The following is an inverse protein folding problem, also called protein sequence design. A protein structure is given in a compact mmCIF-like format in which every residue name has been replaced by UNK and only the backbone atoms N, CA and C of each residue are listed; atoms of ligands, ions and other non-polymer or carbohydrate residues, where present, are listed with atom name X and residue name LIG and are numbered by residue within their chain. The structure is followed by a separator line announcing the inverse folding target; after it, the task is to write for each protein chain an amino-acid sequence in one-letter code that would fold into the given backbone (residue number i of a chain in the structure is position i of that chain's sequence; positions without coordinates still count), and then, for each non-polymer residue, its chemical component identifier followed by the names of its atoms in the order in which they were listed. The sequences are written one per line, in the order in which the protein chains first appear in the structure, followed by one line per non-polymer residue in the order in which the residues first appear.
data_IF_593813031476
#
_entry.id   IF_593813031476
#
_cell.length_a   1.000
_cell.length_b   1.000
_cell.length_c   1.000
_cell.angle_alpha   90.00
_cell.angle_beta   90.00
_cell.angle_gamma   90.00
#
_symmetry.space_group_name_H-M   'P 1'
#
loop_
_entity.id
_entity.type
_entity.pdbx_description
1 polymer ?
#
# COMPACT_ATOMS: atom_id res chain seq x y z
N UNK A 1 5.64 14.33 -17.31
CA UNK A 1 4.56 13.39 -16.87
C UNK A 1 4.55 13.74 -15.47
N UNK A 2 2.99 12.86 -14.87
CA UNK A 2 3.13 12.99 -13.39
C UNK A 2 3.98 11.60 -12.90
N UNK A 3 4.72 11.54 -11.97
CA UNK A 3 4.64 10.58 -11.13
C UNK A 3 4.12 9.78 -10.37
N UNK A 4 4.06 8.64 -10.47
CA UNK A 4 2.41 7.94 -9.27
C UNK A 4 2.22 8.92 -7.86
N UNK A 5 3.89 8.78 -7.36
CA UNK A 5 3.82 9.48 -6.27
C UNK A 5 2.91 11.20 -6.33
N UNK A 6 2.98 11.72 -7.27
CA UNK A 6 2.26 12.78 -7.71
C UNK A 6 1.09 12.43 -7.82
N UNK A 7 0.67 11.62 -8.59
CA UNK A 7 -0.84 11.28 -8.77
C UNK A 7 -1.71 10.85 -7.71
N UNK A 8 -0.71 10.11 -6.59
CA UNK A 8 -1.40 9.80 -4.94
C UNK A 8 -2.15 11.43 -4.71
N UNK A 9 -1.01 12.40 -4.91
CA UNK A 9 -1.02 13.48 -3.95
C UNK A 9 -2.30 14.52 -4.43
N UNK A 10 -2.23 14.64 -6.06
CA UNK A 10 -3.12 15.09 -6.65
C UNK A 10 -4.71 14.23 -6.05
N UNK A 11 -4.79 13.07 -6.17
CA UNK A 11 -5.95 12.38 -5.08
C UNK A 11 -6.40 13.27 -3.92
N UNK A 12 -5.05 13.13 -3.08
CA UNK A 12 -5.47 13.86 -1.82
C UNK A 12 -6.11 15.19 -1.90
N UNK A 13 -5.48 15.27 -2.45
CA UNK A 13 -5.70 17.38 -2.76
C UNK A 13 -7.28 17.27 -3.09
N UNK A 14 -7.73 16.08 -4.26
CA UNK A 14 -9.61 15.94 -4.54
C UNK A 14 -10.22 15.71 -3.14
N UNK A 15 -9.57 15.18 -1.78
CA UNK A 15 -10.39 15.25 -1.12
C UNK A 15 -10.37 13.27 -0.71
N UNK A 16 -9.30 13.00 -1.59
CA UNK A 16 -9.10 11.02 -1.15
C UNK A 16 -8.59 10.88 -0.02
N UNK A 17 -9.12 10.44 0.46
CA UNK A 17 -8.31 9.88 2.20
C UNK A 17 -6.95 8.90 1.72
N UNK A 18 -6.11 8.89 2.85
CA UNK A 18 -4.86 8.01 2.70
C UNK A 18 -4.93 7.03 2.02
N UNK A 19 -5.81 5.93 2.17
CA UNK A 19 -6.02 4.88 1.71
C UNK A 19 -6.54 4.97 0.25
N UNK A 20 -7.36 5.28 -0.43
CA UNK A 20 -7.54 5.90 -1.21
C UNK A 20 -6.53 6.28 -2.24
N UNK A 21 -6.26 7.89 -2.01
CA UNK A 21 -5.17 7.59 -2.93
C UNK A 21 -3.92 7.18 -2.81
N UNK A 22 -3.31 6.06 -2.26
CA UNK A 22 -2.35 5.36 -2.32
C UNK A 22 -3.21 4.05 -3.59
N UNK A 23 -4.09 3.44 -2.99
CA UNK A 23 -4.46 2.26 -4.02
C UNK A 23 -5.03 2.45 -4.69
N UNK A 24 -5.83 3.63 -5.11
CA UNK A 24 -6.46 4.43 -6.58
C UNK A 24 -5.68 4.90 -7.33
N UNK A 25 -4.07 5.16 -7.20
CA UNK A 25 -3.08 5.40 -8.07
C UNK A 25 -2.63 3.98 -8.96
N UNK A 26 -2.36 3.02 -8.15
CA UNK A 26 -2.37 1.39 -8.66
C UNK A 26 -3.56 0.46 -9.39
N UNK A 27 -4.54 1.65 -9.41
CA UNK A 27 -5.86 0.74 -10.41
C UNK A 27 -5.39 0.50 -11.58
N UNK A 28 -4.94 0.89 -11.92
CA UNK A 28 -4.27 0.64 -13.69
C UNK A 28 -3.78 -0.49 -14.08
N UNK A 29 -2.64 -0.52 -13.00
CA UNK A 29 -1.99 -1.59 -13.59
C UNK A 29 -2.29 -3.01 -13.08
N UNK A 30 -3.81 -2.91 -12.65
CA UNK A 30 -4.36 -4.58 -12.15
C UNK A 30 -5.52 -4.42 -12.48
N UNK A 31 -6.20 -3.70 -13.58
CA UNK A 31 -7.34 -3.56 -13.82
C UNK A 31 -8.55 -3.23 -13.50
N UNK A 32 -8.32 -3.24 -11.85
CA UNK A 32 -9.39 -2.80 -10.85
C UNK A 32 -9.94 -1.69 -11.48
N UNK A 33 -11.55 -1.16 -11.18
CA UNK A 33 -12.50 0.07 -11.15
C UNK A 33 -11.60 0.95 -10.11
N UNK A 34 -11.61 1.87 -10.41
CA UNK A 34 -11.15 2.83 -9.76
C UNK A 34 -12.44 3.40 -8.46
N UNK A 35 -13.41 3.79 -9.06
CA UNK A 35 -14.68 3.44 -8.50
C UNK A 35 -14.60 2.89 -6.94
N UNK A 36 -14.75 1.32 -7.56
CA UNK A 36 -14.66 0.25 -6.51
C UNK A 36 -13.48 0.40 -5.41
N UNK A 37 -12.26 0.65 -5.80
CA UNK A 37 -11.50 0.68 -5.37
C UNK A 37 -11.68 1.77 -4.14
N UNK A 38 -12.12 3.25 -4.18
CA UNK A 38 -12.01 4.13 -3.84
C UNK A 38 -13.25 3.51 -2.81
N UNK A 39 -14.12 2.91 -3.27
CA UNK A 39 -15.29 2.53 -1.92
C UNK A 39 -14.69 1.99 -1.52
N UNK A 40 -14.06 0.55 -1.69
CA UNK A 40 -13.75 -0.24 -0.74
C UNK A 40 -12.59 0.76 0.45
N UNK A 41 -11.26 1.06 -0.30
CA UNK A 41 -11.03 1.89 0.95
C UNK A 41 -10.98 2.93 1.84
N UNK A 42 -12.66 3.62 1.03
CA UNK A 42 -12.83 4.72 2.05
C UNK A 42 -12.75 4.50 3.69
N UNK A 43 -13.00 3.01 4.22
CA UNK A 43 -13.58 3.21 5.44
C UNK A 43 -11.92 2.99 6.15
N UNK A 44 -10.89 3.20 5.65
CA UNK A 44 -9.18 2.67 5.90
C UNK A 44 -8.57 4.48 5.82
N UNK A 45 -8.92 5.12 5.56
CA UNK A 45 -8.61 6.57 6.03
C UNK A 45 -8.75 7.09 7.57
N UNK A 46 -7.96 7.60 7.78
CA UNK A 46 -8.02 8.05 9.47
C UNK A 46 -7.67 7.10 10.55
N UNK A 47 -6.92 6.22 9.72
CA UNK A 47 -6.06 4.65 10.60
C UNK A 47 -7.74 4.27 10.84
N UNK A 48 -7.94 4.18 9.96
CA UNK A 48 -9.55 2.84 9.75
C UNK A 48 -10.78 3.87 10.60
N UNK A 49 -10.66 4.88 11.00
CA UNK A 49 -11.25 6.34 11.71
C UNK A 49 -10.88 5.83 12.77
N UNK A 50 -9.98 5.23 13.38
CA UNK A 50 -9.42 5.17 14.65
C UNK A 50 -8.41 5.53 14.89
N UNK A 51 -8.02 6.28 13.86
CA UNK A 51 -6.39 6.50 14.64
C UNK A 51 -4.87 5.36 14.33
N UNK A 52 -5.76 4.53 14.03
CA UNK A 52 -4.53 3.30 13.98
C UNK A 52 -3.72 3.26 13.22
N UNK A 53 -3.75 1.91 12.17
CA UNK A 53 -2.38 1.85 11.03
C UNK A 53 -3.42 3.02 10.14
N UNK A 54 -1.77 3.47 9.86
CA UNK A 54 -1.89 4.70 8.57
C UNK A 54 -2.86 3.95 7.80
N UNK A 55 -3.35 5.13 6.86
CA UNK A 55 -4.24 4.45 5.71
C UNK A 55 -3.52 4.92 4.23
N UNK A 56 -2.41 5.23 4.22
CA UNK A 56 -1.42 4.86 3.30
C UNK A 56 -0.61 3.73 3.54
N UNK A 57 -0.72 2.95 4.44
CA UNK A 57 0.05 1.69 4.66
C UNK A 57 -1.15 0.74 4.49
N UNK A 58 -2.65 0.94 4.62
CA UNK A 58 -3.53 0.04 4.30
C UNK A 58 -3.41 0.09 2.98
N UNK A 59 -3.41 1.20 2.19
CA UNK A 59 -3.61 1.37 0.33
C UNK A 59 -2.54 0.20 0.25
N UNK A 60 -1.46 0.88 0.68
CA UNK A 60 -0.15 0.04 -0.20
C UNK A 60 -0.45 -1.53 0.58
N UNK A 61 -1.11 -2.19 1.45
CA UNK A 61 -1.37 -3.94 1.77
C UNK A 61 -2.28 -4.11 0.71
N UNK A 62 -3.42 -3.24 0.28
CA UNK A 62 -4.40 -3.94 -0.69
C UNK A 62 -3.63 -3.73 -1.85
N UNK A 63 -2.68 -3.04 -2.22
CA UNK A 63 -2.02 -3.36 -3.86
C UNK A 63 -1.21 -4.96 -3.86
N UNK A 64 -0.48 -4.98 -2.73
CA UNK A 64 0.23 -5.80 -2.52
C UNK A 64 -0.40 -7.36 -2.13
N UNK A 65 -2.06 -7.39 -1.30
CA UNK A 65 -2.88 -8.40 -1.56
C UNK A 65 -3.32 -8.58 -2.99
N UNK A 66 -3.23 -7.36 -4.23
CA UNK A 66 -3.54 -7.81 -5.47
C UNK A 66 -2.34 -8.71 -6.00
N UNK A 67 -1.24 -8.11 -5.99
CA UNK A 67 -0.67 -8.79 -6.84
C UNK A 67 -0.13 -10.38 -6.35
N UNK A 68 -0.16 -9.88 -4.86
CA UNK A 68 0.50 -11.44 -4.61
C UNK A 68 -1.00 -12.33 -4.08
N UNK A 69 -1.95 -12.27 -4.15
CA UNK A 69 -3.21 -13.04 -4.03
C UNK A 69 -3.63 -14.13 -5.30
N UNK A 70 -3.30 -15.12 -5.20
CA UNK A 70 -3.89 -16.30 -6.11
C UNK A 70 -5.11 -16.11 -6.98
N UNK A 71 -6.08 -15.77 -5.94
CA UNK A 71 -7.75 -14.79 -5.88
C UNK A 71 -8.26 -16.57 -5.79
N UNK A 72 -7.78 -17.29 -5.21
CA UNK A 72 -8.25 -19.05 -5.36
C UNK A 72 -9.49 -19.12 -3.88
N UNK A 73 -10.64 -18.68 -4.50
CA UNK A 73 -11.79 -19.12 -3.40
C UNK A 73 -12.27 -19.68 -2.81
N UNK A 74 -11.68 -21.27 -3.59
CA UNK A 74 -12.12 -22.55 -2.81
C UNK A 74 -11.29 -23.19 -2.09
N UNK A 75 -9.35 -22.10 -2.16
CA UNK A 75 -8.79 -22.48 -1.20
C UNK A 75 -8.43 -20.81 -0.44
N UNK A 76 -9.18 -20.68 0.43
CA UNK A 76 -9.07 -19.03 0.88
C UNK A 76 -7.73 -19.05 1.67
N UNK A 77 -6.77 -20.21 2.13
CA UNK A 77 -5.56 -19.93 2.66
C UNK A 77 -4.19 -20.09 1.89
N UNK A 78 -4.33 -20.43 0.13
CA UNK A 78 -3.34 -20.57 -0.73
C UNK A 78 -2.21 -19.33 -0.58
N UNK A 79 -2.85 -18.44 -0.35
CA UNK A 79 -1.40 -17.44 -0.33
C UNK A 79 -1.57 -16.27 0.67
N UNK A 80 -2.37 -16.10 1.75
CA UNK A 80 -2.51 -15.32 2.87
C UNK A 80 -1.22 -15.35 3.48
N UNK A 81 -0.93 -16.26 3.92
CA UNK A 81 0.53 -16.54 4.86
C UNK A 81 1.48 -15.66 3.91
N UNK A 82 1.70 -16.28 3.11
CA UNK A 82 2.73 -15.28 1.82
C UNK A 82 2.49 -14.04 2.31
N UNK A 83 1.46 -13.49 1.84
CA UNK A 83 0.74 -11.87 1.92
C UNK A 83 1.47 -11.13 2.96
N UNK A 84 0.83 -12.11 4.37
CA UNK A 84 0.76 -11.91 5.72
C UNK A 84 2.89 -10.90 5.89
N UNK A 85 3.56 -11.75 5.05
CA UNK A 85 4.99 -11.51 5.31
C UNK A 85 5.00 -11.02 4.50
N UNK A 86 4.95 -10.63 3.40
CA UNK A 86 5.07 -9.30 2.33
C UNK A 86 4.98 -8.20 2.99
N UNK A 87 3.21 -7.76 3.43
CA UNK A 87 2.83 -6.76 4.62
C UNK A 87 3.51 -6.69 5.62
N UNK A 88 4.21 -7.74 6.38
CA UNK A 88 5.07 -7.63 7.50
C UNK A 88 5.93 -6.42 7.14
N UNK A 89 6.78 -7.14 5.82
CA UNK A 89 8.22 -6.96 5.79
C UNK A 89 8.06 -5.36 5.30
N UNK A 90 7.24 -4.87 4.53
CA UNK A 90 6.85 -3.32 3.83
C UNK A 90 6.54 -2.65 5.30
N UNK A 91 5.72 -2.81 5.91
CA UNK A 91 5.51 -2.30 7.08
C UNK A 91 6.10 -1.63 7.91
N UNK A 92 7.04 -2.85 8.54
CA UNK A 92 8.55 -2.38 8.88
C UNK A 92 9.57 -1.59 8.43
N UNK A 93 9.46 -1.57 6.80
CA UNK A 93 10.42 -0.09 6.29
C UNK A 93 9.63 0.89 6.42
N UNK A 94 8.02 1.43 6.15
CA UNK A 94 7.27 1.89 6.62
C UNK A 94 7.68 2.69 8.17
N UNK A 95 7.52 1.98 9.20
CA UNK A 95 8.00 2.42 10.80
C UNK A 95 9.58 2.97 10.97
N UNK A 96 10.51 1.89 9.92
CA UNK A 96 11.30 2.36 10.13
C UNK A 96 12.00 3.79 9.38
N UNK A 97 11.63 3.87 8.49
CA UNK A 97 11.91 5.42 7.74
C UNK A 97 10.53 6.65 8.64
N UNK A 98 9.52 6.45 9.19
CA UNK A 98 9.08 7.50 9.57
C UNK A 98 8.48 7.54 11.52
N UNK A 99 9.23 6.32 11.91
CA UNK A 99 9.17 6.12 13.35
C UNK A 99 7.80 5.70 13.62
N UNK A 100 6.78 5.03 13.27
CA UNK A 100 5.62 4.78 13.49
C UNK A 100 4.77 4.12 12.24
N UNK A 101 3.55 3.19 12.43
CA UNK A 101 2.95 2.87 11.54
C UNK A 101 1.60 3.37 12.05
N UNK A 102 1.54 3.75 13.30
CA UNK A 102 0.45 4.17 13.84
C UNK A 102 -0.47 6.08 13.33
N UNK A 103 -1.51 5.99 12.71
CA UNK A 103 -2.10 7.20 12.60
C UNK A 103 -1.71 8.43 13.99
N UNK A 104 -2.21 8.35 14.58
CA UNK A 104 -2.34 8.97 16.18
C UNK A 104 -0.74 9.32 16.10
N UNK A 105 0.32 8.70 16.00
CA UNK A 105 1.73 8.69 16.39
C UNK A 105 2.39 9.83 15.20
N UNK A 106 2.05 9.04 14.01
CA UNK A 106 2.35 9.98 13.02
C UNK A 106 1.91 11.49 12.93
N UNK A 107 0.73 11.10 13.28
CA UNK A 107 -0.47 12.68 13.13
C UNK A 107 0.44 13.84 14.79
N UNK A 108 1.21 13.16 15.80
CA UNK A 108 0.91 13.59 16.61
C UNK A 108 0.39 14.01 17.54
N UNK A 109 -0.77 13.39 17.63
CA UNK A 109 -2.19 14.08 18.73
C UNK A 109 -2.07 13.68 20.00
N UNK A 110 -1.19 12.73 20.17
CA UNK A 110 -1.13 12.73 22.24
C UNK A 110 0.48 13.74 22.49
N UNK A 111 1.43 13.38 21.08
CA UNK A 111 2.47 13.86 21.60
C UNK A 111 2.72 15.02 21.40
N UNK A 112 2.06 15.80 20.54
CA UNK A 112 1.83 17.31 20.07
C UNK A 112 3.46 17.80 18.88
N UNK A 113 3.99 16.47 18.68
CA UNK A 113 5.03 16.09 17.66
C UNK A 113 4.06 15.35 16.06
N UNK A 114 4.41 16.16 15.17
CA UNK A 114 3.83 15.44 13.92
C UNK A 114 5.30 15.00 13.43
N UNK A 115 5.48 13.03 13.02
CA UNK A 115 6.47 12.66 12.56
C UNK A 115 6.55 12.81 11.20
N UNK A 116 5.31 12.93 10.33
CA UNK A 116 5.30 12.49 9.71
C UNK A 116 4.00 13.46 9.09
N UNK A 117 3.90 14.35 8.08
CA UNK A 117 2.64 14.76 7.11
C UNK A 117 1.91 13.56 6.45
N UNK A 118 0.56 13.80 6.79
CA UNK A 118 -0.06 12.73 5.56
C UNK A 118 0.12 12.84 4.33
N UNK A 119 0.04 13.67 3.43
CA UNK A 119 0.99 13.69 2.31
C UNK A 119 2.03 13.53 2.12
N UNK A 120 3.45 13.35 2.91
CA UNK A 120 4.29 12.36 2.96
C UNK A 120 4.19 10.62 3.62
N UNK A 121 3.44 10.58 4.19
CA UNK A 121 2.70 9.53 4.52
C UNK A 121 2.75 8.60 3.13
N UNK A 122 1.96 9.39 2.21
CA UNK A 122 1.09 8.87 0.76
C UNK A 122 2.48 8.94 0.04
N UNK A 123 2.85 9.77 -0.21
CA UNK A 123 4.46 9.72 -0.80
C UNK A 123 5.47 8.50 -0.83
N UNK A 124 5.76 8.05 0.53
CA UNK A 124 6.19 7.44 1.45
C UNK A 124 5.86 5.72 0.95
N UNK A 125 4.74 5.83 1.13
CA UNK A 125 3.91 4.43 0.94
C UNK A 125 3.74 4.18 -0.87
N UNK A 126 3.38 5.03 -1.56
CA UNK A 126 3.84 5.02 -2.83
C UNK A 126 5.03 4.53 -3.25
N UNK A 127 6.04 4.80 -2.75
CA UNK A 127 7.59 4.86 -3.13
C UNK A 127 7.85 3.30 -2.92
N UNK A 128 7.50 2.89 -1.78
CA UNK A 128 7.12 1.34 -1.16
C UNK A 128 6.79 0.21 -1.82
N UNK A 129 5.65 0.76 -2.61
CA UNK A 129 5.24 -0.06 -3.34
C UNK A 129 5.68 -0.54 -4.92
N UNK A 130 5.45 0.77 -5.09
CA UNK A 130 6.02 0.71 -6.29
C UNK A 130 7.96 -0.46 -5.94
N UNK A 131 8.52 -0.02 -5.40
CA UNK A 131 9.59 -0.61 -4.66
C UNK A 131 9.26 -2.38 -4.64
N UNK A 132 8.17 -2.38 -3.95
CA UNK A 132 7.57 -4.37 -3.69
C UNK A 132 7.15 -4.48 -5.17
N UNK A 133 6.55 -3.86 -5.97
CA UNK A 133 6.34 -4.35 -7.32
C UNK A 133 7.25 -4.60 -8.00
N UNK A 134 8.19 -3.51 -8.14
CA UNK A 134 9.86 -3.61 -9.16
C UNK A 134 10.49 -5.13 -8.55
N UNK A 135 10.33 -5.31 -6.85
CA UNK A 135 11.05 -6.63 -6.89
C UNK A 135 10.39 -7.76 -7.14
N UNK A 136 8.95 -7.76 -7.51
CA UNK A 136 8.14 -9.06 -7.46
C UNK A 136 8.60 -9.08 -9.18
N UNK A 137 8.50 -8.19 -9.76
CA UNK A 137 8.93 -8.36 -11.12
C UNK A 137 10.11 -8.87 -11.19
N UNK A 138 11.06 -8.57 -10.76
CA UNK A 138 12.37 -9.11 -10.93
C UNK A 138 12.38 -10.01 -10.41
N UNK A 139 12.00 -11.08 -9.91
CA UNK A 139 11.70 -12.33 -9.37
C UNK A 139 11.12 -12.99 -10.24
N UNK A 140 10.11 -12.90 -10.77
CA UNK A 140 9.09 -13.40 -11.65
C UNK A 140 10.46 -13.35 -13.43
N UNK A 141 11.24 -12.32 -13.50
CA UNK A 141 12.02 -12.62 -14.53
C UNK A 141 13.11 -13.31 -14.82
N UNK A 142 13.50 -13.74 -13.52
CA UNK A 142 14.30 -14.74 -12.65
C UNK A 142 14.28 -16.53 -12.89
N UNK A 143 12.69 -16.20 -12.79
CA UNK A 143 12.53 -17.42 -12.74
C UNK A 143 11.63 -17.91 -14.37
N UNK A 144 11.49 -16.97 -15.00
CA UNK A 144 11.56 -17.13 -16.35
C UNK A 144 12.49 -17.24 -17.19
N UNK A 145 13.94 -16.54 -16.69
CA UNK A 145 15.28 -16.99 -17.23
C UNK A 145 15.85 -18.05 -17.16
N UNK A 146 15.26 -18.59 -15.44
CA UNK A 146 15.87 -19.70 -15.04
C UNK A 146 15.99 -21.19 -16.28
N UNK A 147 16.60 -21.73 -16.64
CA UNK A 147 16.75 -23.35 -17.17
C UNK A 147 15.63 -24.21 -16.86
N UNK A 148 14.57 -24.46 -17.28
CA UNK A 148 13.47 -25.37 -16.60
C UNK A 148 14.32 -26.71 -16.77
N UNK A 149 14.11 -27.15 -15.48
CA UNK A 149 14.77 -28.59 -14.68
C UNK A 149 13.90 -29.06 -14.84
N UNK A 150 13.74 -30.20 -16.19
CA UNK A 150 12.99 -30.95 -15.94
C UNK A 150 13.52 -32.61 -15.21
#
# INVERSE_FOLDING_TARGET
MSTKAEQAIAFHDKGYNCAQAVACSFCKEFGVDEEEMFRIAEGFGLGMGMMEVCGALSGMMMIIGLQNSVGNLDKGKATKGDTYKKVREYAAKFKEQNGSNLCKELKGVETGKVLRSCPDCIRDAVALTEKYLAAQKDMEERQDSSPSVK
#
